data_IF_738489556891
#
_entry.id   IF_738489556891
#
_cell.length_a   1.000
_cell.length_b   1.000
_cell.length_c   1.000
_cell.angle_alpha   90.00
_cell.angle_beta   90.00
_cell.angle_gamma   90.00
#
_symmetry.space_group_name_H-M   'P 1'
#
loop_
_entity.id
_entity.type
_entity.pdbx_description
1 polymer ?
#
# COMPACT_ATOMS: atom_id res chain seq x y z
N UNK A 1 6.16 -7.10 -4.10
CA UNK A 1 4.70 -6.44 -4.22
C UNK A 1 4.40 -5.84 -2.67
N UNK A 2 4.62 -4.27 -1.92
CA UNK A 2 4.33 -3.81 -0.89
C UNK A 2 3.56 -3.30 -0.95
N UNK A 3 2.48 -4.01 -0.20
CA UNK A 3 0.83 -3.12 0.32
C UNK A 3 1.26 -1.85 1.51
N UNK A 4 0.46 -0.95 0.81
CA UNK A 4 0.77 0.20 1.96
C UNK A 4 -0.76 0.89 1.50
N UNK A 5 -0.90 1.32 2.70
CA UNK A 5 -2.19 2.41 2.58
C UNK A 5 -2.26 2.59 4.75
N UNK A 6 -3.30 3.61 4.40
CA UNK A 6 -3.28 4.00 5.98
C UNK A 6 -4.08 3.23 6.97
N UNK A 7 -4.07 3.52 8.09
CA UNK A 7 -4.38 2.73 9.23
C UNK A 7 -5.45 2.19 9.16
N UNK A 8 -5.66 0.72 9.10
CA UNK A 8 -7.41 0.27 8.46
C UNK A 8 -7.60 -0.32 7.82
N UNK A 9 -7.01 0.64 6.45
CA UNK A 9 -7.52 -0.03 5.13
C UNK A 9 -7.21 -1.06 4.63
N UNK A 10 -7.04 -2.02 5.48
CA UNK A 10 -7.39 -3.43 5.00
C UNK A 10 -5.88 -4.18 4.40
N UNK A 11 -4.53 -3.88 4.46
CA UNK A 11 -3.47 -3.94 3.91
C UNK A 11 -3.03 -5.65 4.50
N UNK A 12 -3.16 -5.82 5.75
CA UNK A 12 -3.35 -7.61 6.21
C UNK A 12 -4.08 -8.64 5.60
N UNK A 13 -5.45 -7.83 6.00
CA UNK A 13 -6.57 -8.31 4.87
C UNK A 13 -6.53 -8.83 3.58
N UNK A 14 -5.27 -7.92 2.76
CA UNK A 14 -5.74 -7.97 1.39
C UNK A 14 -4.52 -9.04 1.27
N UNK A 15 -3.30 -9.16 2.45
CA UNK A 15 -2.20 -10.00 2.06
C UNK A 15 -2.45 -11.64 2.47
N UNK A 16 -3.43 -11.79 3.42
CA UNK A 16 -4.16 -12.94 3.97
C UNK A 16 -4.95 -13.40 2.54
N UNK A 17 -6.27 -12.44 2.18
CA UNK A 17 -6.92 -13.29 0.91
C UNK A 17 -6.27 -13.61 -0.53
N UNK A 18 -5.45 -12.37 -0.48
CA UNK A 18 -4.60 -12.56 -1.61
C UNK A 18 -3.66 -14.21 -1.70
N UNK A 19 -3.21 -14.79 -0.20
CA UNK A 19 -2.04 -15.85 -0.31
C UNK A 19 -2.79 -16.73 -0.25
N UNK A 20 -3.95 -16.98 0.02
CA UNK A 20 -5.00 -18.13 -0.18
C UNK A 20 -5.71 -18.01 -1.69
N UNK A 21 -5.92 -17.19 -2.40
CA UNK A 21 -6.38 -17.05 -3.48
C UNK A 21 -5.08 -17.64 -4.24
N UNK A 22 -3.98 -17.42 -4.18
CA UNK A 22 -2.95 -17.18 -5.64
C UNK A 22 -2.77 -19.41 -4.87
N UNK A 23 -3.14 -19.87 -4.12
CA UNK A 23 -2.84 -21.32 -3.52
C UNK A 23 -3.50 -21.94 -4.36
N UNK A 24 -5.12 -21.32 -4.93
CA UNK A 24 -6.16 -21.98 -6.15
C UNK A 24 -5.32 -21.89 -7.17
N UNK A 25 -4.66 -20.98 -7.63
CA UNK A 25 -3.95 -20.80 -8.85
C UNK A 25 -2.96 -21.45 -8.94
N UNK A 26 -2.11 -22.52 -7.91
CA UNK A 26 -0.72 -22.99 -8.06
C UNK A 26 0.45 -21.65 -8.30
N UNK A 27 0.21 -20.32 -7.44
CA UNK A 27 0.94 -19.31 -7.54
C UNK A 27 1.60 -19.33 -6.01
N UNK A 28 2.78 -19.70 -5.79
CA UNK A 28 3.58 -19.34 -4.76
C UNK A 28 3.91 -18.24 -4.66
N UNK A 29 2.85 -17.37 -3.54
CA UNK A 29 2.93 -15.87 -2.78
C UNK A 29 3.38 -16.13 -1.14
N UNK A 30 4.20 -15.93 -1.39
CA UNK A 30 5.32 -16.18 -0.26
C UNK A 30 4.71 -14.63 0.60
N UNK A 31 4.66 -14.58 1.92
CA UNK A 31 4.41 -13.24 2.41
C UNK A 31 5.04 -13.44 3.54
N UNK A 32 5.26 -11.73 4.24
CA UNK A 32 6.59 -11.06 4.85
C UNK A 32 5.76 -10.36 5.53
N UNK A 33 5.75 -10.43 6.92
CA UNK A 33 5.33 -9.18 8.17
C UNK A 33 6.04 -8.26 8.33
N UNK A 34 6.05 -6.60 7.72
CA UNK A 34 7.20 -5.73 8.40
C UNK A 34 6.82 -4.98 9.64
N UNK A 35 5.04 -5.35 9.83
CA UNK A 35 4.93 -4.47 11.07
C UNK A 35 5.15 -5.07 12.05
N UNK A 36 5.95 -4.08 13.16
CA UNK A 36 6.16 -4.71 14.35
C UNK A 36 5.25 -4.47 15.67
N UNK A 37 4.57 -3.69 14.89
CA UNK A 37 3.24 -3.74 15.75
C UNK A 37 1.66 -4.10 15.51
N UNK A 38 1.88 -5.49 14.53
CA UNK A 38 0.50 -5.89 14.68
C UNK A 38 0.41 -6.93 15.66
N UNK A 39 -0.58 -6.81 16.11
CA UNK A 39 -1.09 -7.24 17.46
C UNK A 39 -1.27 -8.94 17.04
N UNK A 40 -2.13 -8.75 15.35
CA UNK A 40 -2.28 -10.25 15.42
C UNK A 40 -2.22 -10.54 13.59
N UNK A 41 -1.28 -11.27 12.70
CA UNK A 41 -2.07 -12.13 11.41
C UNK A 41 -2.12 -12.83 11.33
N UNK A 42 -3.07 -12.70 10.35
CA UNK A 42 -4.29 -13.46 10.19
C UNK A 42 -3.91 -14.47 8.54
N UNK A 43 -2.59 -14.07 8.23
CA UNK A 43 -1.76 -15.47 7.63
C UNK A 43 -0.75 -16.27 8.15
N UNK A 44 0.42 -16.70 7.62
CA UNK A 44 0.72 -18.02 8.08
C UNK A 44 2.11 -17.26 7.54
N UNK A 45 2.84 -15.95 7.40
CA UNK A 45 4.22 -15.35 6.98
C UNK A 45 5.78 -16.39 7.37
N UNK A 46 5.98 -16.41 6.29
CA UNK A 46 7.58 -17.13 5.84
C UNK A 46 8.58 -16.00 6.56
N UNK A 47 7.88 -15.15 6.59
CA UNK A 47 9.06 -13.96 7.60
C UNK A 47 8.03 -13.00 8.32
N UNK A 48 8.27 -13.08 10.01
CA UNK A 48 7.91 -11.78 10.77
C UNK A 48 8.69 -11.38 11.51
N UNK A 49 8.56 -9.89 11.03
CA UNK A 49 9.84 -9.21 11.67
C UNK A 49 9.62 -8.97 13.60
N UNK A 50 8.60 -9.47 13.55
CA UNK A 50 8.33 -9.26 15.27
C UNK A 50 8.64 -10.62 16.06
N UNK A 51 9.88 -11.47 15.49
CA UNK A 51 10.84 -12.58 15.70
C UNK A 51 11.95 -11.51 15.85
N UNK A 52 12.54 -10.79 15.29
CA UNK A 52 13.55 -9.67 15.38
C UNK A 52 13.46 -8.46 16.44
N UNK A 53 12.22 -7.92 16.00
CA UNK A 53 11.94 -6.70 16.50
C UNK A 53 10.30 -7.03 16.66
N UNK A 54 10.18 -6.69 18.42
CA UNK A 54 8.93 -6.59 19.50
C UNK A 54 8.88 -5.55 19.65
N UNK A 55 7.60 -4.74 19.39
CA UNK A 55 6.96 -3.52 19.79
C UNK A 55 7.29 -3.43 21.85
N UNK A 56 6.85 -4.05 22.23
CA UNK A 56 7.10 -4.45 23.37
C UNK A 56 8.13 -4.32 23.98
N UNK A 57 9.54 -5.02 23.32
CA UNK A 57 10.43 -5.14 23.86
C UNK A 57 11.41 -3.42 23.36
N UNK A 58 10.88 -2.83 22.55
CA UNK A 58 10.90 -1.98 22.51
C UNK A 58 10.50 -0.46 23.44
N UNK A 59 9.29 -1.11 23.37
CA UNK A 59 8.58 0.16 25.07
C UNK A 59 9.71 0.00 25.83
N UNK A 60 9.99 -1.60 26.51
CA UNK A 60 10.71 -1.55 27.97
C UNK A 60 11.78 -0.91 28.05
N UNK A 61 12.75 -1.19 26.84
CA UNK A 61 13.77 -0.96 26.76
C UNK A 61 14.42 0.16 26.44
N UNK A 62 13.58 1.17 25.96
CA UNK A 62 13.38 2.73 25.59
C UNK A 62 13.04 3.10 26.41
N UNK A 63 11.95 2.90 27.44
CA UNK A 63 11.07 3.84 28.16
C UNK A 63 10.25 4.51 27.34
N UNK A 64 9.47 4.26 26.29
CA UNK A 64 9.06 4.62 25.68
C UNK A 64 7.23 4.23 25.57
N UNK A 65 6.42 5.62 25.47
CA UNK A 65 4.92 5.22 25.03
C UNK A 65 4.89 4.42 23.19
N UNK A 66 3.83 3.73 23.25
CA UNK A 66 3.10 3.55 22.07
C UNK A 66 3.49 4.29 20.85
N UNK A 67 3.00 5.17 20.65
CA UNK A 67 3.70 6.23 19.49
C UNK A 67 5.10 5.99 18.79
N UNK A 68 6.04 6.56 20.46
CA UNK A 68 7.43 6.59 20.21
C UNK A 68 7.98 5.11 19.32
N UNK A 69 7.81 4.49 20.37
CA UNK A 69 7.90 2.63 20.15
C UNK A 69 7.78 2.14 18.85
N UNK A 70 6.78 2.44 18.37
CA UNK A 70 6.40 2.36 17.00
C UNK A 70 7.46 2.84 15.89
N UNK A 71 7.66 4.66 16.33
CA UNK A 71 8.19 5.11 15.24
C UNK A 71 10.25 4.72 15.45
N UNK A 72 10.22 4.20 17.09
CA UNK A 72 11.87 2.99 16.53
C UNK A 72 11.55 2.55 16.46
N UNK A 73 11.19 1.80 16.57
CA UNK A 73 10.71 -0.10 16.15
C UNK A 73 10.76 -0.27 14.25
N UNK A 74 10.30 1.11 13.85
CA UNK A 74 9.91 1.20 12.33
C UNK A 74 11.37 1.23 11.89
N UNK A 75 12.17 2.61 12.74
CA UNK A 75 13.74 2.64 12.04
C UNK A 75 14.66 1.63 12.43
N UNK A 76 14.67 0.59 13.22
CA UNK A 76 15.05 -0.64 13.67
C UNK A 76 15.09 -1.75 12.35
N UNK A 77 13.43 -1.76 12.27
CA UNK A 77 13.64 -2.97 11.27
C UNK A 77 14.08 -2.43 10.19
N UNK A 78 14.11 -1.09 9.56
CA UNK A 78 15.41 -0.72 8.44
C UNK A 78 16.50 -0.36 8.59
N UNK A 79 16.96 -0.14 9.75
CA UNK A 79 17.73 -0.19 10.15
C UNK A 79 18.92 -2.02 10.10
N UNK A 80 17.60 -2.87 10.20
CA UNK A 80 17.88 -4.36 9.79
C UNK A 80 17.54 -5.40 8.46
N UNK A 81 17.57 -3.83 7.36
CA UNK A 81 17.64 -4.40 5.70
C UNK A 81 18.09 -5.89 5.51
N UNK A 82 19.30 -5.62 5.63
CA UNK A 82 20.10 -6.89 4.90
C UNK A 82 20.18 -8.24 6.00
N UNK A 83 19.94 -8.02 7.40
CA UNK A 83 19.78 -9.17 7.93
C UNK A 83 18.64 -10.07 7.93
N UNK A 84 17.44 -8.91 7.69
CA UNK A 84 16.08 -8.98 7.22
C UNK A 84 16.06 -10.24 5.47
N UNK A 85 16.48 -9.55 4.62
CA UNK A 85 16.99 -10.19 3.44
C UNK A 85 18.24 -11.64 3.32
N UNK A 86 19.40 -11.20 4.49
CA UNK A 86 19.80 -13.01 4.38
C UNK A 86 18.57 -13.97 5.02
N UNK A 87 17.55 -13.49 5.92
CA UNK A 87 16.48 -14.65 6.46
C UNK A 87 15.95 -15.03 5.46
N UNK A 88 15.67 -13.92 4.07
CA UNK A 88 14.88 -14.42 3.24
C UNK A 88 15.39 -14.96 2.11
N UNK A 89 16.90 -14.82 2.08
CA UNK A 89 17.68 -16.19 1.37
C UNK A 89 17.76 -17.81 1.26
N UNK A 90 17.15 -18.08 0.14
CA UNK A 90 17.14 -19.35 0.21
C UNK A 90 15.21 -19.56 -0.07
N UNK A 91 14.66 -18.59 0.27
CA UNK A 91 13.05 -19.01 -0.08
C UNK A 91 12.91 -18.51 -1.73
N UNK A 92 12.08 -19.87 -1.90
CA UNK A 92 11.88 -20.01 -3.60
C UNK A 92 10.11 -19.55 -3.47
N UNK A 93 10.08 -19.00 -4.73
CA UNK A 93 8.24 -18.42 -4.80
C UNK A 93 8.62 -17.67 -6.32
N UNK A 94 6.70 -17.59 -6.20
CA UNK A 94 6.55 -16.95 -7.53
C UNK A 94 6.65 -15.36 -7.25
N UNK A 95 6.31 -14.95 -6.41
CA UNK A 95 6.43 -13.41 -5.79
C UNK A 95 6.39 -13.19 -4.26
N UNK A 96 6.74 -12.30 -3.71
CA UNK A 96 6.69 -11.90 -2.26
C UNK A 96 6.11 -10.51 -2.27
N UNK A 97 5.12 -10.75 -1.27
CA UNK A 97 3.95 -10.23 -0.72
C UNK A 97 4.31 -9.21 0.70
N UNK A 98 4.33 -8.03 0.93
CA UNK A 98 4.95 -7.77 1.92
C UNK A 98 4.07 -6.63 2.76
N UNK A 99 3.38 -7.07 4.08
CA UNK A 99 2.44 -6.26 4.50
C UNK A 99 3.49 -5.19 5.31
N UNK A 100 2.94 -3.97 5.32
CA UNK A 100 3.71 -2.86 5.73
C UNK A 100 3.27 -2.40 7.00
N UNK A 101 4.02 -1.51 8.00
CA UNK A 101 3.36 -0.82 9.17
C UNK A 101 1.85 -0.09 9.30
N UNK A 102 1.17 -0.63 10.15
CA UNK A 102 -0.21 0.06 9.81
C UNK A 102 -0.34 1.52 9.46
N UNK A 103 0.46 2.69 10.44
CA UNK A 103 0.30 4.27 10.14
C UNK A 103 1.34 4.14 8.37
N UNK A 104 0.95 4.72 7.40
CA UNK A 104 1.85 4.91 6.06
C UNK A 104 3.15 6.03 6.53
N UNK A 105 2.81 6.65 7.27
CA UNK A 105 4.01 7.42 7.72
C UNK A 105 5.22 6.74 8.23
N UNK A 106 5.35 5.47 8.86
CA UNK A 106 6.12 4.81 9.37
C UNK A 106 6.64 3.99 7.99
N UNK A 107 6.04 3.81 7.48
CA UNK A 107 7.05 3.20 5.98
C UNK A 107 7.21 3.99 5.02
N UNK A 108 6.59 5.08 4.72
CA UNK A 108 6.58 5.53 3.32
C UNK A 108 7.64 7.20 3.30
N UNK A 109 7.72 7.64 4.61
CA UNK A 109 8.47 9.03 5.34
C UNK A 109 9.64 8.86 5.52
N UNK A 110 10.01 7.46 6.30
CA UNK A 110 11.31 7.08 6.97
C UNK A 110 12.71 7.20 6.12
N UNK A 111 13.64 7.63 6.25
CA UNK A 111 15.01 7.64 5.41
C UNK A 111 15.06 6.60 4.86
N UNK A 112 15.47 5.63 6.14
CA UNK A 112 15.73 4.52 5.75
C UNK A 112 14.75 3.77 5.09
N UNK A 113 13.82 3.59 4.96
CA UNK A 113 12.32 2.82 4.10
C UNK A 113 13.17 2.90 2.58
N UNK A 114 13.79 3.62 2.10
CA UNK A 114 14.12 3.28 0.82
C UNK A 114 15.02 2.58 1.08
N UNK A 115 16.32 2.28 1.58
CA UNK A 115 17.24 1.37 2.24
C UNK A 115 16.30 -0.28 1.85
N UNK A 116 15.01 -0.13 2.99
CA UNK A 116 14.12 -1.73 2.81
C UNK A 116 14.08 -1.37 1.71
N UNK A 117 13.34 -1.05 1.27
CA UNK A 117 12.72 -0.95 -0.22
C UNK A 117 13.68 -1.59 -1.43
N UNK A 118 14.76 -0.89 -1.21
CA UNK A 118 15.89 -1.59 -2.32
C UNK A 118 16.42 -3.30 -1.89
N UNK A 119 16.76 -2.63 -0.87
CA UNK A 119 17.26 -4.35 -0.71
C UNK A 119 16.16 -5.25 -0.73
N UNK A 120 15.10 -5.21 0.02
CA UNK A 120 14.07 -6.49 0.28
C UNK A 120 13.65 -6.38 -1.68
N UNK A 121 13.32 -5.55 -2.66
CA UNK A 121 12.97 -5.37 -3.96
C UNK A 121 13.92 -6.10 -4.55
N UNK A 122 15.37 -5.56 -4.57
CA UNK A 122 16.14 -6.15 -5.81
C UNK A 122 15.95 -5.63 -7.19
N UNK A 123 15.33 -4.38 -7.61
CA UNK A 123 15.40 -3.37 -8.49
C UNK A 123 13.84 -3.96 -8.94
N UNK A 124 13.13 -4.98 -8.42
CA UNK A 124 11.75 -5.77 -8.52
C UNK A 124 10.75 -5.58 -7.55
N UNK A 125 10.49 -4.11 -7.34
CA UNK A 125 9.55 -3.82 -6.66
C UNK A 125 8.74 -3.28 -7.08
N UNK A 126 7.31 -3.24 -6.15
CA UNK A 126 5.98 -2.47 -6.85
C UNK A 126 5.40 -2.11 -5.43
N UNK A 127 4.14 -1.12 -5.74
CA UNK A 127 3.36 -0.71 -4.64
C UNK A 127 2.03 -1.19 -4.84
N UNK A 128 1.00 -1.78 -3.98
CA UNK A 128 0.05 -1.86 -4.00
C UNK A 128 -0.78 -0.91 -3.03
N UNK A 129 -0.87 0.22 -3.36
CA UNK A 129 -1.97 1.57 -2.42
C UNK A 129 -3.17 1.22 -2.27
N UNK A 130 -3.64 1.48 -1.07
CA UNK A 130 -4.81 0.79 -0.70
C UNK A 130 -5.48 2.04 0.02
N UNK A 131 -6.93 2.20 -1.03
CA UNK A 131 -7.36 3.82 -0.29
C UNK A 131 -8.77 2.96 0.50
N UNK A 132 -8.70 3.93 1.72
CA UNK A 132 -9.88 4.13 2.76
C UNK A 132 -10.97 4.28 2.14
N UNK A 133 -12.38 3.26 2.05
CA UNK A 133 -13.36 3.52 1.52
C UNK A 133 -14.35 4.72 2.26
N UNK A 134 -13.92 4.58 3.70
CA UNK A 134 -14.69 5.72 4.21
C UNK A 134 -14.27 6.98 3.91
N UNK A 135 -12.84 7.50 4.01
CA UNK A 135 -12.11 8.64 3.71
C UNK A 135 -12.06 8.71 1.78
N UNK A 136 -12.83 8.43 1.02
CA UNK A 136 -12.89 8.16 -0.41
C UNK A 136 -14.30 8.92 -0.78
N UNK A 137 -15.38 8.40 0.13
CA UNK A 137 -16.67 8.79 -0.11
C UNK A 137 -16.86 10.23 -0.36
N UNK A 138 -16.13 11.23 0.22
CA UNK A 138 -16.61 12.86 -0.22
C UNK A 138 -15.44 12.75 -1.65
N UNK A 139 -15.95 14.00 -2.12
CA UNK A 139 -14.67 14.58 -3.18
C UNK A 139 -13.71 14.97 -2.78
N UNK A 140 -13.52 15.78 -1.85
CA UNK A 140 -12.26 16.35 -0.92
C UNK A 140 -11.44 15.23 -0.09
N UNK A 141 -12.18 13.70 0.43
CA UNK A 141 -11.18 13.01 1.03
C UNK A 141 -11.15 12.30 -0.13
N UNK A 142 -11.41 11.68 -0.90
CA UNK A 142 -10.90 11.32 -2.19
C UNK A 142 -9.40 11.78 -2.88
N UNK A 143 -9.89 13.12 -3.37
CA UNK A 143 -8.77 13.96 -3.81
C UNK A 143 -7.52 13.66 -2.26
N UNK A 144 -7.71 13.50 -1.51
CA UNK A 144 -6.90 13.43 -0.24
C UNK A 144 -5.84 11.77 -0.58
N UNK A 145 -6.74 11.25 -0.93
CA UNK A 145 -6.06 9.98 -0.77
C UNK A 145 -5.41 9.90 -2.34
N UNK A 146 -5.80 10.38 -3.45
CA UNK A 146 -4.85 10.65 -4.78
C UNK A 146 -3.54 11.14 -4.02
N UNK A 147 -3.70 12.42 -3.29
CA UNK A 147 -2.72 13.01 -2.98
C UNK A 147 -1.07 12.13 -2.26
N UNK A 148 -1.70 11.33 -1.13
CA UNK A 148 -1.16 10.79 -0.48
C UNK A 148 -0.54 9.43 -0.89
N UNK A 149 -0.97 8.56 -2.30
CA UNK A 149 -0.57 7.72 -2.92
C UNK A 149 0.36 8.47 -3.57
N UNK A 150 0.21 9.57 -4.42
CA UNK A 150 1.15 10.50 -5.23
C UNK A 150 2.80 10.51 -4.78
N UNK A 151 2.15 10.89 -3.28
CA UNK A 151 3.62 11.37 -2.11
C UNK A 151 4.09 9.92 -2.19
N UNK A 152 3.39 8.61 -1.76
CA UNK A 152 4.04 7.38 -1.49
C UNK A 152 4.76 6.95 -2.54
N UNK A 153 4.20 6.99 -4.07
CA UNK A 153 5.19 6.57 -4.93
C UNK A 153 6.06 7.40 -5.68
N UNK A 154 6.03 8.98 -5.31
CA UNK A 154 6.85 9.42 -5.22
C UNK A 154 8.57 9.38 -4.31
N UNK A 155 8.01 8.95 -3.69
CA UNK A 155 9.14 9.05 -2.42
C UNK A 155 9.71 7.63 -2.42
N UNK A 156 9.40 6.71 -2.91
CA UNK A 156 9.64 4.95 -3.37
C UNK A 156 10.02 4.74 -4.60
N UNK A 157 10.16 6.17 -5.62
CA UNK A 157 9.96 5.32 -6.85
C UNK A 157 9.69 4.07 -7.58
N UNK A 158 8.71 3.27 -6.71
CA UNK A 158 7.69 2.19 -7.24
C UNK A 158 6.76 2.76 -8.48
N UNK A 159 6.95 1.63 -9.10
CA UNK A 159 5.17 1.39 -10.25
C UNK A 159 4.81 1.25 -9.02
N UNK A 160 2.92 1.75 -8.86
CA UNK A 160 2.40 1.95 -8.33
C UNK A 160 1.11 1.71 -8.19
N UNK A 161 -0.23 0.54 -8.13
CA UNK A 161 -1.22 0.75 -8.15
C UNK A 161 -2.38 0.71 -7.53
N UNK A 162 -3.91 1.73 -7.39
CA UNK A 162 -4.51 1.81 -6.12
C UNK A 162 -5.50 0.84 -6.60
N UNK A 163 -5.96 0.83 -5.05
CA UNK A 163 -7.26 -0.25 -5.28
C UNK A 163 -7.98 0.70 -3.92
N UNK A 164 -9.47 0.24 -4.23
CA UNK A 164 -10.44 0.81 -3.20
C UNK A 164 -10.79 -0.25 -2.24
N UNK A 165 -9.91 -0.08 -1.51
CA UNK A 165 -10.35 -1.49 -0.30
C UNK A 165 -11.66 -1.57 0.56
N UNK A 166 -12.25 -3.07 0.71
CA UNK A 166 -13.28 -3.07 1.35
C UNK A 166 -14.34 -2.29 0.44
N UNK A 167 -14.20 -2.64 -0.72
CA UNK A 167 -15.23 -2.18 -1.51
C UNK A 167 -16.82 -2.81 -1.46
N UNK A 168 -17.00 -3.88 -1.06
CA UNK A 168 -18.31 -4.63 -0.47
C UNK A 168 -18.66 -3.78 0.57
N UNK A 169 -18.41 -2.91 1.25
CA UNK A 169 -19.08 -2.27 2.23
C UNK A 169 -19.54 -0.92 2.01
N UNK A 170 -19.79 -0.91 0.44
CA UNK A 170 -19.85 0.65 0.07
C UNK A 170 -21.60 0.22 -0.65
N UNK A 171 -22.42 0.92 -0.22
CA UNK A 171 -23.46 0.91 -0.97
C UNK A 171 -23.07 1.73 -2.63
N UNK A 172 -23.75 0.38 -3.77
CA UNK A 172 -23.34 0.04 -5.09
C UNK A 172 -23.22 1.41 -5.88
N UNK A 173 -24.50 2.80 -5.42
CA UNK A 173 -24.62 4.09 -5.92
C UNK A 173 -22.80 4.61 -5.80
N UNK A 174 -22.51 4.46 -4.22
CA UNK A 174 -21.47 5.09 -3.70
C UNK A 174 -19.94 4.24 -4.25
N UNK A 175 -19.99 3.26 -4.77
CA UNK A 175 -18.81 2.55 -5.53
C UNK A 175 -19.33 3.15 -7.09
N UNK A 176 -19.98 3.02 -7.50
CA UNK A 176 -19.75 3.55 -8.61
C UNK A 176 -19.67 5.08 -8.98
N UNK A 177 -19.87 5.97 -7.89
CA UNK A 177 -19.44 7.04 -7.90
C UNK A 177 -18.00 7.43 -7.57
N UNK A 178 -17.35 6.57 -6.71
CA UNK A 178 -15.92 6.37 -6.26
C UNK A 178 -15.28 6.33 -7.57
N UNK A 179 -15.40 4.95 -8.16
CA UNK A 179 -14.29 4.86 -9.17
C UNK A 179 -15.01 5.65 -10.72
N UNK A 180 -16.20 6.22 -11.12
CA UNK A 180 -16.08 7.49 -11.52
C UNK A 180 -15.59 8.42 -11.87
N UNK A 181 -14.89 8.62 -10.45
CA UNK A 181 -13.96 10.03 -9.89
C UNK A 181 -12.23 9.80 -10.51
N UNK A 182 -12.05 8.31 -9.84
CA UNK A 182 -10.43 7.16 -10.90
C UNK A 182 -10.18 7.42 -12.02
N UNK A 183 -11.95 7.81 -12.57
CA UNK A 183 -11.22 7.70 -14.45
C UNK A 183 -11.16 8.92 -14.65
N UNK A 184 -12.71 10.13 -14.37
CA UNK A 184 -13.01 11.37 -14.60
C UNK A 184 -12.70 12.57 -13.94
N UNK A 185 -11.36 12.74 -13.57
CA UNK A 185 -11.32 14.17 -13.15
C UNK A 185 -12.32 15.26 -13.46
N UNK A 186 -12.79 15.30 -14.65
CA UNK A 186 -13.48 16.72 -14.86
C UNK A 186 -14.97 16.05 -13.75
N UNK A 187 -15.48 15.17 -13.56
CA UNK A 187 -16.67 14.93 -12.58
C UNK A 187 -15.87 15.08 -11.07
N UNK A 188 -14.94 14.43 -11.06
CA UNK A 188 -14.47 15.33 -9.38
C UNK A 188 -13.98 16.26 -9.47
N UNK A 189 -13.60 17.20 -10.12
CA UNK A 189 -13.79 18.54 -10.07
C UNK A 189 -14.81 19.18 -10.10
N UNK A 190 -16.44 19.03 -10.60
CA UNK A 190 -17.37 19.46 -10.57
C UNK A 190 -17.90 18.92 -9.22
N UNK A 191 -18.13 18.17 -8.60
CA UNK A 191 -18.27 17.15 -7.36
C UNK A 191 -17.64 18.05 -6.34
N UNK A 192 -16.35 18.37 -6.13
CA UNK A 192 -15.77 19.64 -5.34
C UNK A 192 -16.26 20.52 -5.22
N UNK A 193 -16.66 21.13 -6.68
CA UNK A 193 -17.50 22.54 -6.75
C UNK A 193 -18.88 22.60 -5.74
N UNK A 194 -19.50 21.79 -6.24
CA UNK A 194 -20.65 21.15 -5.01
C UNK A 194 -20.41 20.97 -3.91
N UNK A 195 -19.40 20.14 -2.80
CA UNK A 195 -19.17 20.06 -1.82
C UNK A 195 -18.81 21.45 -1.13
N UNK A 196 -17.93 22.56 -2.24
CA UNK A 196 -17.44 23.45 -1.63
C UNK A 196 -18.56 24.65 -1.41
N UNK A 197 -20.19 24.72 -2.25
CA UNK A 197 -20.87 25.26 -1.96
C UNK A 197 -22.04 24.92 -0.70
N UNK A 198 -22.16 23.81 -0.52
CA UNK A 198 -22.59 22.97 0.68
C UNK A 198 -22.10 23.49 1.78
N UNK A 199 -20.88 23.30 1.50
CA UNK A 199 -20.08 23.32 3.19
C UNK A 199 -19.81 25.16 3.42
N UNK A 200 -20.00 26.16 2.34
CA UNK A 200 -19.27 27.67 2.95
C UNK A 200 -20.55 27.86 3.41
N UNK A 201 -21.63 27.38 3.66
CA UNK A 201 -22.75 28.13 4.52
C UNK A 201 -22.50 27.35 6.21
N UNK A 202 -21.68 26.85 6.13
CA UNK A 202 -21.43 26.00 7.95
C UNK A 202 -20.20 26.42 8.41
N UNK A 203 -19.14 26.63 7.57
CA UNK A 203 -17.37 26.51 8.19
C UNK A 203 -16.56 27.08 7.24
N UNK A 204 -15.59 28.11 7.53
CA UNK A 204 -14.91 28.87 6.33
C UNK A 204 -13.28 28.20 6.43
N UNK A 205 -13.19 27.21 7.18
CA UNK A 205 -11.95 26.40 7.15
C UNK A 205 -12.29 25.32 6.19
N UNK A 206 -13.26 24.39 6.12
CA UNK A 206 -13.57 23.55 5.49
C UNK A 206 -14.03 24.08 3.70
N UNK A 207 -14.55 25.16 3.57
CA UNK A 207 -14.54 25.95 2.10
C UNK A 207 -12.57 26.21 1.62
N UNK A 208 -11.59 26.24 2.10
CA UNK A 208 -10.73 26.45 2.44
C UNK A 208 -9.95 25.37 1.73
N UNK A 209 -10.56 24.21 2.43
CA UNK A 209 -9.78 22.80 1.97
C UNK A 209 -10.07 22.37 0.54
N UNK A 210 -11.46 22.50 0.34
CA UNK A 210 -11.87 22.04 -1.10
C UNK A 210 -11.73 23.26 -1.90
N UNK A 211 -11.46 24.57 -1.58
CA UNK A 211 -10.00 25.23 -3.09
C UNK A 211 -9.00 24.63 -3.11
N UNK A 212 -8.69 23.89 -1.80
CA UNK A 212 -7.22 23.94 -1.87
C UNK A 212 -7.09 22.25 -2.37
N UNK A 213 -8.29 21.14 -2.64
CA UNK A 213 -8.35 20.11 -3.14
C UNK A 213 -8.61 20.25 -4.94
N UNK A 214 -9.09 21.35 -5.01
CA UNK A 214 -9.51 21.66 -6.56
C UNK A 214 -8.10 21.90 -7.25
N UNK A 215 -7.79 23.21 -6.65
CA UNK A 215 -6.45 23.65 -6.92
C UNK A 215 -5.59 22.06 -7.62
N UNK A 216 -5.03 21.63 -6.47
CA UNK A 216 -4.30 20.08 -6.57
C UNK A 216 -4.48 19.65 -7.00
N UNK A 217 -6.40 19.06 -7.33
CA UNK A 217 -6.90 18.42 -9.18
C UNK A 217 -6.34 18.83 -10.42
N UNK A 218 -6.58 20.14 -10.46
CA UNK A 218 -6.24 20.52 -11.35
C UNK A 218 -4.79 20.44 -12.32
N UNK A 219 -3.83 20.55 -11.14
CA UNK A 219 -2.02 20.14 -10.96
C UNK A 219 -2.10 18.59 -11.93
N UNK A 220 -2.74 17.89 -10.76
CA UNK A 220 -2.81 16.28 -11.60
C UNK A 220 -3.37 16.34 -12.83
N UNK A 221 -4.62 16.66 -13.29
CA UNK A 221 -5.15 16.92 -14.44
C UNK A 221 -3.98 17.20 -15.57
N UNK A 222 -3.67 18.64 -15.45
CA UNK A 222 -2.43 19.22 -16.32
C UNK A 222 -0.90 18.16 -17.02
N UNK A 223 -0.88 17.58 -15.75
CA UNK A 223 0.27 16.44 -15.56
C UNK A 223 -0.05 14.79 -15.84
N UNK A 224 -1.70 14.93 -16.41
CA UNK A 224 -2.45 13.49 -16.94
C UNK A 224 -1.79 12.95 -15.87
N UNK A 225 -1.83 12.93 -14.88
CA UNK A 225 -2.04 12.18 -13.47
C UNK A 225 -3.90 11.45 -13.20
N UNK A 226 -3.96 10.05 -13.58
CA UNK A 226 -4.98 9.39 -13.59
C UNK A 226 -4.65 8.75 -12.17
N UNK A 227 -5.65 8.25 -11.49
CA UNK A 227 -5.59 7.74 -10.24
C UNK A 227 -5.36 6.31 -10.80
N UNK A 228 -6.50 5.57 -11.77
CA UNK A 228 -6.64 4.39 -12.05
C UNK A 228 -7.16 3.40 -11.14
N UNK A 229 -8.17 3.25 -10.38
CA UNK A 229 -8.40 2.80 -8.92
C UNK A 229 -9.21 1.46 -9.47
N UNK A 230 -8.81 0.49 -8.48
CA UNK A 230 -9.65 -0.61 -8.90
C UNK A 230 -10.03 -0.96 -7.68
N UNK A 231 -11.59 -1.39 -8.03
CA UNK A 231 -12.50 -1.99 -6.31
C UNK A 231 -11.30 -3.11 -5.83
N UNK A 232 -11.65 -3.64 -4.80
CA UNK A 232 -10.95 -4.52 -4.06
C UNK A 232 -12.07 -4.75 -2.93
N UNK A 233 -11.93 -6.18 -2.95
CA UNK A 233 -12.87 -6.89 -1.21
C UNK A 233 -12.01 -8.14 -1.37
N UNK A 234 -11.40 -8.19 -0.58
CA UNK A 234 -10.76 -9.43 0.76
C UNK A 234 -11.51 -10.23 1.19
N UNK A 235 -12.91 -10.13 1.61
CA UNK A 235 -13.89 -10.94 2.00
C UNK A 235 -14.80 -11.62 0.61
N UNK A 236 -14.92 -10.72 -0.41
CA UNK A 236 -15.29 -11.51 -1.41
C UNK A 236 -14.29 -12.28 -2.78
N UNK A 237 -12.50 -11.98 -2.49
CA UNK A 237 -11.70 -12.13 -3.06
C UNK A 237 -12.25 -11.39 -4.24
N UNK A 238 -12.79 -9.94 -4.93
CA UNK A 238 -13.06 -9.36 -6.11
C UNK A 238 -11.41 -8.51 -6.06
N UNK A 239 -11.16 -8.47 -7.07
CA UNK A 239 -9.87 -7.69 -7.34
C UNK A 239 -8.55 -8.26 -7.68
N UNK A 240 -8.77 -9.42 -6.80
CA UNK A 240 -7.21 -9.76 -6.60
C UNK A 240 -6.55 -10.26 -8.00
N UNK A 241 -7.09 -10.55 -8.81
CA UNK A 241 -6.79 -10.79 -10.38
C UNK A 241 -6.57 -9.82 -10.71
N UNK A 242 -6.84 -8.33 -10.45
CA UNK A 242 -6.05 -7.13 -11.03
C UNK A 242 -4.73 -6.63 -10.03
N UNK A 243 -4.39 -7.21 -9.32
CA UNK A 243 -3.56 -7.38 -8.31
C UNK A 243 -2.07 -7.78 -8.60
N UNK A 244 -2.80 -9.17 -9.25
CA UNK A 244 -1.95 -9.92 -9.96
C UNK A 244 -1.71 -9.97 -11.23
N UNK A 245 -2.48 -9.07 -11.83
CA UNK A 245 -2.21 -8.30 -13.49
C UNK A 245 -1.12 -7.47 -13.40
N UNK A 246 -1.70 -6.24 -12.21
CA UNK A 246 -0.31 -5.18 -12.09
C UNK A 246 0.82 -5.78 -11.69
N UNK A 247 0.79 -6.89 -11.20
CA UNK A 247 2.40 -7.23 -10.62
C UNK A 247 2.74 -8.17 -11.87
N UNK A 248 2.17 -8.78 -12.81
CA UNK A 248 2.12 -9.72 -13.79
C UNK A 248 3.30 -8.40 -15.29
N UNK A 249 2.30 -6.68 -15.14
CA UNK A 249 2.58 -5.79 -16.08
C UNK A 249 3.84 -5.24 -15.69
N UNK A 250 3.93 -5.26 -14.53
CA UNK A 250 5.40 -4.45 -14.29
C UNK A 250 6.51 -5.72 -14.43
N UNK A 251 6.62 -6.73 -14.45
CA UNK A 251 7.77 -7.55 -14.49
C UNK A 251 7.97 -8.61 -14.97
N UNK A 252 6.59 -8.58 -16.50
CA UNK A 252 6.33 -9.89 -17.49
C UNK A 252 5.79 -10.88 -16.82
N UNK A 253 5.59 -11.93 -17.29
CA UNK A 253 4.58 -13.08 -17.02
C UNK A 253 5.14 -14.09 -15.76
N UNK A 254 4.36 -15.01 -15.77
CA UNK A 254 5.14 -15.99 -14.38
C UNK A 254 6.42 -16.76 -14.92
N UNK A 255 6.68 -16.99 -15.84
CA UNK A 255 7.50 -17.45 -16.71
C UNK A 255 9.02 -16.52 -15.96
N UNK A 256 9.29 -15.12 -16.49
CA UNK A 256 9.94 -14.41 -15.99
C UNK A 256 10.13 -14.17 -14.51
N UNK A 257 9.35 -14.32 -14.09
CA UNK A 257 9.40 -14.11 -12.13
C UNK A 257 9.91 -15.47 -11.72
N UNK A 258 10.14 -16.56 -12.27
CA UNK A 258 10.61 -17.91 -11.87
C UNK A 258 11.55 -18.06 -12.22
N UNK A 259 12.53 -17.05 -13.71
CA UNK A 259 13.75 -17.04 -13.52
C UNK A 259 14.46 -16.35 -12.86
N UNK A 260 13.81 -15.25 -12.51
CA UNK A 260 14.74 -14.23 -12.01
C UNK A 260 15.00 -14.07 -10.84
N UNK A 261 15.14 -14.93 -9.51
CA UNK A 261 14.42 -15.28 -8.66
C UNK A 261 16.18 -16.52 -8.45
N UNK A 262 16.16 -17.51 -9.14
CA UNK A 262 17.16 -18.05 -9.38
C UNK A 262 18.36 -18.03 -9.90
N UNK A 263 18.39 -16.72 -10.64
CA UNK A 263 19.65 -16.60 -12.08
C UNK A 263 20.50 -15.25 -11.08
N UNK A 264 19.60 -14.19 -9.74
CA UNK A 264 20.65 -13.54 -9.82
C UNK A 264 21.58 -13.96 -8.36
N UNK A 265 20.95 -15.29 -7.62
CA UNK A 265 21.82 -16.01 -6.71
C UNK A 265 23.38 -16.49 -7.50
N UNK A 266 22.96 -16.86 -8.75
CA UNK A 266 24.41 -17.70 -9.10
C UNK A 266 25.01 -17.09 -10.00
N UNK A 267 25.09 -15.40 -10.50
CA UNK A 267 25.78 -14.72 -10.93
C UNK A 267 27.09 -13.52 -10.09
N UNK A 268 26.28 -14.03 -8.18
CA UNK A 268 27.43 -13.41 -7.25
C UNK A 268 28.37 -14.63 -7.25
N UNK A 269 28.33 -15.67 -7.49
CA UNK A 269 29.18 -16.72 -6.73
C UNK A 269 30.40 -16.95 -7.76
N UNK A 270 30.51 -16.19 -8.93
CA UNK A 270 31.68 -16.40 -10.05
C UNK A 270 32.81 -15.57 -10.00
#
# INVERSE_FOLDING_TARGET
MFVVGTAGAGKSSLVTAFQRWARFLEIDALTINLDPGAERVHYDPEFDVRDLISLAEVMDRYDLGPNGAQILAADLVAAQADEIMDELEGLSGDMLIIDTPGQVELFAFREASNHLVDVLGQGRAALAFLFDPMLSQTPSGFVSQMLLSNIVQFRLGLPTANYLSKADLLEPEVLEKILEWGERLDVLEADLYEESQNRMTHDTATGQRVEFAIAQLRTMQDASIIPGLVPLSSEHEEGLADVLSFVQSVFGGMADMRDGFASDLDEERN
#
